data_IF_020492389568
#
_entry.id   IF_020492389568
#
_cell.length_a   1.000
_cell.length_b   1.000
_cell.length_c   1.000
_cell.angle_alpha   90.00
_cell.angle_beta   90.00
_cell.angle_gamma   90.00
#
_symmetry.space_group_name_H-M   'P 1'
#
loop_
_entity.id
_entity.type
_entity.pdbx_description
1 polymer ?
#
# COMPACT_ATOMS: atom_id res chain seq x y z
N UNK A 1 9.86 3.71 -11.57
CA UNK A 1 9.09 5.15 -11.70
C UNK A 1 9.72 6.24 -11.06
N UNK A 2 10.05 7.26 -11.02
CA UNK A 2 10.36 8.41 -10.35
C UNK A 2 10.03 8.18 -8.68
N UNK A 3 10.87 8.17 -7.67
CA UNK A 3 10.47 7.96 -6.34
C UNK A 3 9.78 9.59 -6.16
N UNK A 4 10.51 10.55 -6.72
CA UNK A 4 10.03 11.69 -5.69
C UNK A 4 8.42 12.42 -6.20
N UNK A 5 8.22 11.98 -7.67
CA UNK A 5 7.28 12.01 -8.01
C UNK A 5 5.96 11.21 -8.02
N UNK A 6 6.36 9.96 -7.62
CA UNK A 6 5.34 8.74 -7.03
C UNK A 6 5.29 9.71 -5.81
N UNK A 7 5.98 10.22 -4.51
CA UNK A 7 6.18 10.40 -3.78
C UNK A 7 5.03 11.58 -3.44
N UNK A 8 5.06 12.60 -4.09
CA UNK A 8 4.08 14.19 -4.30
C UNK A 8 3.64 14.23 -4.96
N UNK A 9 3.14 13.47 -6.10
CA UNK A 9 1.93 13.71 -6.91
C UNK A 9 0.90 12.36 -6.69
N UNK A 10 1.51 11.34 -5.87
CA UNK A 10 0.27 10.43 -5.60
C UNK A 10 0.12 9.68 -3.81
N UNK A 11 1.48 9.71 -3.52
CA UNK A 11 1.25 8.95 -2.33
C UNK A 11 0.80 10.08 -1.10
N UNK A 12 1.73 11.20 -1.02
CA UNK A 12 1.46 12.28 -0.25
C UNK A 12 -0.79 12.54 -0.46
N UNK A 13 -0.06 12.82 -1.72
CA UNK A 13 -1.58 14.03 -1.54
C UNK A 13 -3.03 12.88 -1.70
N UNK A 14 -2.84 11.54 -1.95
CA UNK A 14 -3.61 10.18 -1.59
C UNK A 14 -3.84 10.12 0.07
N UNK A 15 -2.51 9.83 0.63
CA UNK A 15 -2.46 9.77 2.07
C UNK A 15 -3.02 11.32 3.33
N UNK A 16 -2.93 12.27 2.51
CA UNK A 16 -3.80 13.24 3.01
C UNK A 16 -4.75 13.84 2.68
N UNK A 17 -5.59 13.26 2.00
CA UNK A 17 -7.01 13.33 1.47
C UNK A 17 -7.52 12.27 2.36
N UNK A 18 -7.35 10.99 2.60
CA UNK A 18 -7.38 10.34 3.69
C UNK A 18 -7.60 9.94 5.45
N UNK A 19 -6.35 11.77 5.57
CA UNK A 19 -6.28 12.22 6.80
C UNK A 19 -5.81 10.89 7.23
N UNK A 20 -4.84 9.83 6.81
CA UNK A 20 -3.99 9.57 7.41
C UNK A 20 -2.35 10.04 7.19
N UNK A 21 -2.19 10.65 7.06
CA UNK A 21 -0.99 11.12 6.37
C UNK A 21 0.43 11.27 7.19
N UNK A 22 1.05 10.51 7.49
CA UNK A 22 2.44 11.16 8.47
C UNK A 22 3.53 11.03 7.42
N UNK A 23 4.73 11.44 7.97
CA UNK A 23 6.03 11.62 7.00
C UNK A 23 6.84 9.84 6.96
N UNK A 24 6.43 9.46 8.30
CA UNK A 24 6.91 7.85 8.75
C UNK A 24 5.52 7.25 7.72
N UNK A 25 4.48 7.20 7.59
CA UNK A 25 3.28 6.62 6.84
C UNK A 25 3.85 6.59 4.92
N UNK A 26 4.19 7.77 4.49
CA UNK A 26 4.40 8.39 3.00
C UNK A 26 5.42 7.43 3.08
N UNK A 27 6.97 7.50 3.74
CA UNK A 27 7.98 6.91 3.64
C UNK A 27 7.59 4.86 3.38
N UNK A 28 6.95 4.60 4.72
CA UNK A 28 6.94 3.11 4.33
C UNK A 28 6.22 2.76 3.64
N UNK A 29 5.02 3.37 2.41
CA UNK A 29 4.51 2.80 1.65
C UNK A 29 5.45 3.34 0.09
N UNK A 30 5.92 4.27 0.32
CA UNK A 30 6.86 4.51 -0.83
C UNK A 30 8.32 3.20 -1.10
N UNK A 31 8.50 3.03 -0.02
CA UNK A 31 9.32 1.48 0.47
C UNK A 31 8.60 0.49 0.12
N UNK A 32 7.41 0.41 0.27
CA UNK A 32 6.79 -0.84 0.25
C UNK A 32 6.66 -1.26 -1.44
N UNK A 33 6.13 -0.22 -2.25
CA UNK A 33 6.14 0.23 -3.47
C UNK A 33 7.31 -0.36 -4.60
N UNK A 34 8.07 0.29 -3.74
CA UNK A 34 9.75 -0.18 -4.32
C UNK A 34 10.15 -1.45 -4.30
N UNK A 35 10.14 -2.03 -3.09
CA UNK A 35 10.40 -3.36 -2.72
C UNK A 35 9.79 -4.40 -3.20
N UNK A 36 8.64 -4.05 -3.69
CA UNK A 36 7.48 -5.16 -4.16
C UNK A 36 7.49 -5.16 -5.64
N UNK A 37 7.60 -3.93 -6.30
CA UNK A 37 7.27 -3.98 -7.83
C UNK A 37 8.07 -3.05 -8.39
N UNK A 38 9.58 -2.82 -7.57
CA UNK A 38 10.13 -1.28 -8.04
C UNK A 38 9.59 -0.49 -8.94
N UNK A 39 8.60 -0.09 -8.58
CA UNK A 39 7.26 1.11 -9.11
C UNK A 39 7.31 1.13 -10.79
N UNK A 40 7.25 -0.27 -11.09
CA UNK A 40 7.24 -0.60 -12.65
C UNK A 40 6.58 -1.89 -12.71
N UNK A 41 6.08 -2.72 -12.00
CA UNK A 41 4.88 -3.50 -12.29
C UNK A 41 4.01 -3.65 -11.77
N UNK A 42 2.94 -3.76 -13.27
CA UNK A 42 1.46 -3.38 -12.38
C UNK A 42 1.19 -5.01 -11.73
N UNK A 43 1.71 -6.54 -12.05
CA UNK A 43 1.26 -7.68 -11.82
C UNK A 43 2.40 -8.29 -11.29
N UNK A 44 2.35 -9.07 -10.58
CA UNK A 44 3.84 -9.96 -10.38
C UNK A 44 4.32 -11.13 -11.78
N UNK A 45 5.36 -10.82 -11.79
CA UNK A 45 6.18 -11.69 -12.85
C UNK A 45 6.22 -13.55 -12.08
N UNK A 46 5.57 -14.40 -12.93
CA UNK A 46 4.63 -15.43 -12.40
C UNK A 46 3.82 -15.50 -12.28
N UNK A 47 3.52 -17.04 -11.62
CA UNK A 47 2.20 -17.39 -11.27
C UNK A 47 0.95 -16.79 -10.07
N UNK A 48 2.16 -15.73 -9.31
CA UNK A 48 1.64 -14.85 -8.09
C UNK A 48 0.09 -14.24 -8.18
N UNK A 49 -1.00 -14.16 -7.76
CA UNK A 49 -2.04 -13.12 -7.81
C UNK A 49 -1.65 -11.76 -7.66
N UNK A 50 -1.14 -11.47 -7.18
CA UNK A 50 -0.49 -10.02 -6.74
C UNK A 50 -0.86 -8.71 -7.73
N UNK A 51 -1.45 -7.62 -7.23
CA UNK A 51 -1.76 -6.60 -8.12
C UNK A 51 -1.04 -5.21 -7.53
N UNK A 52 -1.30 -4.57 -8.79
CA UNK A 52 -0.74 -3.07 -8.66
C UNK A 52 0.91 -2.72 -8.34
N UNK A 53 0.94 -1.42 -7.85
CA UNK A 53 2.61 -0.68 -7.57
C UNK A 53 2.65 -1.47 -6.26
N UNK A 54 1.87 -2.18 -5.53
CA UNK A 54 2.21 -2.12 -3.96
C UNK A 54 2.04 -3.51 -4.29
N UNK A 55 1.65 -4.12 -5.02
CA UNK A 55 1.63 -5.76 -5.37
C UNK A 55 0.54 -6.67 -4.11
N UNK A 56 -0.55 -5.99 -3.67
CA UNK A 56 -1.42 -6.67 -3.42
C UNK A 56 -2.30 -7.61 -3.42
N UNK A 57 -2.12 -8.73 -2.43
CA UNK A 57 -3.05 -9.74 -3.68
C UNK A 57 -4.31 -10.04 -3.05
N UNK A 58 -5.42 -10.29 -3.93
CA UNK A 58 -6.87 -10.19 -3.71
C UNK A 58 -7.35 -10.69 -2.39
N UNK A 59 -6.84 -11.85 -2.13
CA UNK A 59 -7.32 -12.40 -0.43
C UNK A 59 -6.92 -11.03 0.27
N UNK A 60 -5.82 -10.45 0.77
CA UNK A 60 -5.56 -9.64 1.42
C UNK A 60 -6.54 -8.03 1.08
N UNK A 61 -6.89 -7.64 -0.43
CA UNK A 61 -7.87 -6.82 -0.54
C UNK A 61 -9.21 -7.05 0.10
N UNK A 62 -9.85 -8.18 -0.39
CA UNK A 62 -11.17 -8.87 -0.06
C UNK A 62 -11.43 -8.38 1.79
N UNK A 63 -9.89 -9.26 2.34
CA UNK A 63 -9.84 -9.24 4.09
C UNK A 63 -9.99 -7.77 4.42
N UNK A 64 -9.31 -6.68 3.93
CA UNK A 64 -9.68 -5.74 4.20
C UNK A 64 -10.90 -4.60 3.87
N UNK A 65 -11.32 -5.31 3.29
CA UNK A 65 -12.81 -5.08 3.08
C UNK A 65 -13.90 -5.37 4.08
N UNK A 66 -13.91 -6.95 4.21
CA UNK A 66 -14.65 -7.21 4.93
C UNK A 66 -14.13 -7.31 6.26
N UNK A 67 -13.31 -7.41 7.10
CA UNK A 67 -13.23 -7.19 8.49
C UNK A 67 -12.52 -6.10 8.95
N UNK A 68 -12.00 -4.86 8.07
CA UNK A 68 -11.49 -3.65 8.86
C UNK A 68 -12.23 -2.73 7.87
N UNK A 69 -12.46 -2.39 6.72
CA UNK A 69 -13.06 -1.23 6.39
C UNK A 69 -14.93 -1.06 6.30
N UNK A 70 -15.68 -2.31 6.56
CA UNK A 70 -16.58 -2.25 6.63
C UNK A 70 -17.05 -1.54 8.26
N UNK A 71 -16.39 -1.71 8.96
CA UNK A 71 -16.26 -0.92 10.68
C UNK A 71 -15.70 0.21 10.59
N UNK A 72 -15.19 1.04 9.69
CA UNK A 72 -14.10 2.39 9.51
C UNK A 72 -15.06 3.10 8.71
N UNK A 73 -15.02 4.71 9.24
CA UNK A 73 -15.36 5.73 8.15
C UNK A 73 -13.91 5.77 7.16
N UNK A 74 -13.02 5.00 7.42
CA UNK A 74 -12.44 5.17 6.12
C UNK A 74 -13.04 4.08 4.71
N UNK A 75 -13.72 3.79 4.99
CA UNK A 75 -14.32 2.67 3.53
C UNK A 75 -15.44 3.83 2.71
N UNK A 76 -15.41 5.31 3.03
CA UNK A 76 -16.49 5.93 2.67
C UNK A 76 -15.27 6.71 1.81
N UNK A 77 -14.26 7.45 2.58
CA UNK A 77 -13.15 7.99 1.77
C UNK A 77 -12.53 7.52 0.76
N UNK A 78 -11.70 6.30 1.01
CA UNK A 78 -11.52 5.02 0.10
C UNK A 78 -12.73 4.81 -1.43
N UNK A 79 -13.63 5.05 -1.01
CA UNK A 79 -14.83 4.79 -2.66
C UNK A 79 -14.93 6.07 -2.99
N UNK A 80 -14.76 7.24 -2.51
CA UNK A 80 -14.73 8.48 -3.36
C UNK A 80 -13.28 8.49 -4.71
N UNK A 81 -12.57 7.75 -4.41
CA UNK A 81 -11.26 7.41 -5.45
C UNK A 81 -11.59 6.21 -6.36
N UNK A 82 -13.00 5.32 -6.29
CA UNK A 82 -13.28 4.31 -6.79
C UNK A 82 -14.19 4.50 -8.52
N UNK A 83 -13.90 3.81 -9.15
CA UNK A 83 -14.23 4.15 -10.75
C UNK A 83 -15.94 3.51 -10.21
N UNK A 84 -17.09 3.75 -10.95
CA UNK A 84 -18.00 3.29 -10.67
C UNK A 84 -18.18 1.76 -11.67
N UNK A 85 -17.40 1.83 -12.67
CA UNK A 85 -17.17 0.40 -13.34
C UNK A 85 -16.58 -0.64 -12.48
N UNK A 86 -15.79 -0.56 -11.51
CA UNK A 86 -15.01 -1.35 -10.57
C UNK A 86 -16.18 -1.46 -9.02
N UNK A 87 -17.25 -0.84 -8.46
CA UNK A 87 -18.26 -1.60 -7.91
C UNK A 87 -18.70 -2.51 -8.03
N UNK A 88 -18.94 -3.59 -7.11
CA UNK A 88 -19.64 -4.93 -7.12
C UNK A 88 -20.90 -4.71 -6.50
N UNK A 89 -21.72 -5.71 -6.29
CA UNK A 89 -22.84 -6.27 -6.01
C UNK A 89 -22.75 -6.56 -4.31
N UNK A 90 -21.71 -6.72 -4.08
CA UNK A 90 -21.12 -7.55 -2.99
C UNK A 90 -20.95 -6.62 -2.12
N UNK A 91 -21.66 -6.47 -0.66
CA UNK A 91 -21.64 -5.52 0.34
C UNK A 91 -20.57 -5.90 1.50
N UNK A 92 -19.66 -6.81 1.07
CA UNK A 92 -18.48 -6.90 2.12
C UNK A 92 -17.16 -6.17 1.63
N UNK A 93 -17.01 -6.77 0.45
CA UNK A 93 -16.06 -6.53 -0.97
C UNK A 93 -16.73 -5.52 -1.89
N UNK A 94 -16.88 -4.46 -1.72
CA UNK A 94 -17.58 -3.27 -2.89
C UNK A 94 -16.78 -3.03 -3.92
N UNK A 95 -15.57 -3.20 -3.96
CA UNK A 95 -14.58 -2.79 -4.76
C UNK A 95 -14.00 -4.20 -5.93
N UNK A 96 -13.96 -4.08 -7.15
CA UNK A 96 -13.09 -5.33 -7.66
C UNK A 96 -11.61 -5.18 -7.28
N UNK A 97 -10.92 -6.12 -7.11
CA UNK A 97 -8.95 -6.47 -6.70
C UNK A 97 -8.20 -5.43 -7.94
N UNK A 98 -9.23 -5.43 -9.28
CA UNK A 98 -8.53 -5.17 -10.14
C UNK A 98 -8.18 -3.78 -10.35
N UNK A 99 -9.10 -3.02 -9.47
CA UNK A 99 -8.90 -1.69 -9.37
C UNK A 99 -7.51 -1.38 -8.69
N UNK A 100 -6.95 -2.18 -8.24
CA UNK A 100 -5.11 -2.16 -7.86
C UNK A 100 -4.14 -2.43 -8.97
N UNK A 101 -4.54 -2.57 -10.22
CA UNK A 101 -3.70 -2.25 -11.34
C UNK A 101 -4.14 -0.99 -11.84
N UNK A 102 -4.94 -0.21 -12.44
CA UNK A 102 -4.87 0.98 -12.68
C UNK A 102 -5.21 2.34 -12.26
N UNK A 103 -5.48 2.18 -10.82
CA UNK A 103 -5.84 3.21 -10.21
C UNK A 103 -4.92 3.24 -8.56
N UNK A 104 -3.64 4.41 -9.24
CA UNK A 104 -2.55 4.43 -8.20
C UNK A 104 -3.36 5.00 -7.18
N UNK A 105 -3.72 5.57 -7.23
CA UNK A 105 -4.28 6.15 -5.27
C UNK A 105 -5.14 4.86 -4.64
N UNK A 106 -5.68 4.45 -5.53
CA UNK A 106 -6.28 3.15 -5.11
C UNK A 106 -5.44 2.37 -4.01
N UNK A 107 -4.54 1.77 -5.02
CA UNK A 107 -3.19 1.20 -4.59
C UNK A 107 -2.40 1.26 -3.52
N UNK A 108 -2.42 2.66 -3.41
CA UNK A 108 -1.88 3.40 -2.16
C UNK A 108 -2.69 3.48 -1.08
N UNK A 109 -4.00 3.70 -1.38
CA UNK A 109 -4.99 3.58 0.10
C UNK A 109 -5.45 2.31 0.52
N UNK A 110 -5.00 1.28 -0.18
CA UNK A 110 -5.50 0.03 0.45
C UNK A 110 -3.84 -0.58 0.93
N UNK A 111 -3.09 -0.56 0.52
CA UNK A 111 -1.69 -0.46 1.10
C UNK A 111 -1.20 0.45 2.82
N UNK A 112 -2.10 1.84 2.86
CA UNK A 112 -2.04 2.38 3.54
C UNK A 112 -3.45 1.68 4.81
N UNK A 113 -4.16 1.29 4.31
CA UNK A 113 -5.61 0.57 5.51
C UNK A 113 -4.99 -0.97 5.94
N UNK A 114 -3.94 -1.23 5.31
CA UNK A 114 -3.44 -2.81 5.44
C UNK A 114 -2.12 -2.46 6.56
N UNK A 115 -1.60 -1.40 6.29
CA UNK A 115 -0.34 -1.08 7.94
C UNK A 115 -1.42 -0.08 8.91
N UNK A 116 -2.30 0.79 8.20
CA UNK A 116 -3.33 1.67 9.63
C UNK A 116 -4.30 0.59 10.52
N UNK A 117 -4.68 -0.80 9.74
CA UNK A 117 -5.02 -1.74 10.79
C UNK A 117 -4.14 -2.67 11.47
N UNK A 118 -3.03 -2.29 11.97
CA UNK A 118 -1.91 -3.07 12.92
C UNK A 118 -1.93 -2.16 14.00
N UNK A 119 -2.35 -2.34 15.03
CA UNK A 119 -1.98 -1.93 16.12
C UNK A 119 -0.28 -1.47 16.84
N UNK A 120 0.21 -2.11 15.91
CA UNK A 120 1.84 -1.78 16.36
C UNK A 120 1.96 -0.11 15.79
N UNK A 121 2.55 0.33 16.85
CA UNK A 121 2.89 1.95 15.97
C UNK A 121 4.15 2.00 15.20
N UNK A 122 4.01 2.71 13.70
CA UNK A 122 4.90 3.09 12.92
C UNK A 122 6.16 3.42 13.72
N UNK A 123 7.75 3.08 12.79
CA UNK A 123 8.63 3.49 12.95
C UNK A 123 8.87 5.30 12.83
N UNK A 124 9.65 5.78 13.42
CA UNK A 124 10.09 7.34 12.94
C UNK A 124 10.57 7.32 11.44
N UNK A 125 9.98 8.64 10.82
CA UNK A 125 10.33 9.04 9.37
C UNK A 125 12.22 9.21 9.55
N UNK A 126 12.57 8.25 8.38
CA UNK A 126 14.03 8.31 8.21
C UNK A 126 14.44 6.72 9.10
N UNK A 127 14.18 5.90 9.42
CA UNK A 127 14.07 4.63 10.36
C UNK A 127 13.78 3.72 8.99
N UNK A 128 14.50 3.45 7.81
CA UNK A 128 14.79 2.61 7.35
C UNK A 128 14.71 1.40 7.72
N UNK A 129 15.55 0.67 8.69
CA UNK A 129 15.59 -0.33 8.91
C UNK A 129 14.25 -0.59 9.89
N UNK A 130 13.87 -0.01 10.57
CA UNK A 130 12.59 0.06 11.17
C UNK A 130 11.51 -0.31 10.15
N UNK A 131 11.35 0.31 8.75
CA UNK A 131 10.60 0.21 7.95
C UNK A 131 10.23 -1.47 7.29
N UNK A 132 11.98 -1.45 7.28
CA UNK A 132 12.08 -2.90 6.61
C UNK A 132 11.86 -4.08 7.23
N UNK A 133 11.37 -3.66 8.98
CA UNK A 133 11.32 -4.66 9.89
C UNK A 133 9.89 -4.47 9.87
N UNK A 134 9.15 -3.55 9.79
CA UNK A 134 7.96 -3.37 9.14
C UNK A 134 6.97 -4.00 8.86
N UNK A 135 7.39 -4.01 7.56
CA UNK A 135 6.77 -4.40 6.02
C UNK A 135 7.24 -5.91 6.04
N UNK A 136 8.40 -6.45 6.48
CA UNK A 136 8.60 -8.07 6.84
C UNK A 136 7.49 -8.53 7.58
N UNK A 137 7.52 -8.02 9.00
CA UNK A 137 6.04 -8.37 10.16
C UNK A 137 4.46 -8.20 9.23
N UNK A 138 4.74 -7.11 8.83
CA UNK A 138 3.27 -6.62 8.54
C UNK A 138 2.86 -6.95 7.31
N UNK A 139 3.45 -7.13 6.18
CA UNK A 139 3.08 -6.84 4.96
C UNK A 139 3.58 -8.46 3.82
N UNK A 140 4.86 -8.23 4.00
CA UNK A 140 5.47 -9.72 3.36
C UNK A 140 5.27 -10.67 4.02
N UNK A 141 5.34 -10.60 5.32
CA UNK A 141 4.62 -11.82 6.47
C UNK A 141 5.88 -12.86 6.68
N UNK A 142 5.85 -13.59 8.13
CA UNK A 142 6.49 -14.65 7.85
C UNK A 142 7.03 -15.94 6.63
N UNK A 143 6.23 -15.87 6.34
CA UNK A 143 5.75 -17.17 5.21
C UNK A 143 6.26 -16.43 4.08
N UNK A 144 6.22 -15.02 3.66
CA UNK A 144 6.74 -14.11 2.51
C UNK A 144 8.13 -14.70 2.31
N UNK A 145 8.27 -14.57 1.33
CA UNK A 145 9.95 -14.97 0.68
C UNK A 145 10.69 -13.64 0.66
N UNK A 146 10.45 -12.26 0.68
CA UNK A 146 10.91 -11.39 0.93
C UNK A 146 11.81 -11.09 2.08
N UNK A 147 13.08 -10.22 2.04
CA UNK A 147 14.17 -10.93 3.33
C UNK A 147 14.41 -8.95 3.79
N UNK A 148 14.01 -8.32 5.07
CA UNK A 148 14.58 -6.81 5.05
C UNK A 148 15.58 -6.47 4.58
N UNK A 149 16.58 -7.23 3.94
CA UNK A 149 17.38 -6.39 3.49
C UNK A 149 17.08 -6.08 1.73
N UNK A 150 16.36 -6.80 1.01
CA UNK A 150 15.44 -6.37 -0.38
C UNK A 150 14.81 -5.11 0.19
N UNK A 151 14.28 -4.74 0.91
CA UNK A 151 13.68 -3.44 1.66
C UNK A 151 14.52 -2.33 1.42
N UNK A 152 15.47 -2.48 2.48
CA UNK A 152 16.65 -1.71 2.65
C UNK A 152 17.20 -1.11 1.10
N UNK A 153 17.72 -2.27 0.34
CA UNK A 153 18.63 -2.16 -0.49
C UNK A 153 17.15 -1.00 -1.88
N UNK A 154 16.47 -1.80 -1.90
CA UNK A 154 15.59 -1.51 -3.07
C UNK A 154 14.90 0.25 -2.62
N UNK A 155 14.80 0.64 -1.07
CA UNK A 155 14.64 2.17 -0.56
C UNK A 155 14.97 3.12 -1.37
N UNK A 156 14.29 3.98 -1.99
CA UNK A 156 14.26 5.33 -2.72
C UNK A 156 15.37 5.85 -1.49
N UNK A 157 16.25 6.32 -1.57
CA UNK A 157 16.81 7.40 -0.30
C UNK A 157 16.70 8.89 -1.03
N UNK A 158 16.27 9.18 -1.83
CA UNK A 158 16.20 10.13 -2.47
C UNK A 158 14.42 10.90 -1.62
N UNK A 159 13.61 10.10 -1.39
CA UNK A 159 12.57 10.50 -0.79
C UNK A 159 13.25 11.12 1.14
N UNK A 160 14.04 11.12 1.54
CA UNK A 160 14.42 11.25 3.02
C UNK A 160 14.61 12.46 3.31
N UNK A 161 15.18 13.23 1.73
CA UNK A 161 15.02 14.85 2.11
C UNK A 161 13.93 15.25 1.95
N UNK A 162 12.59 15.11 1.18
CA UNK A 162 11.44 15.24 0.64
C UNK A 162 10.91 15.56 2.15
#
# INVERSE_FOLDING_TARGET
>A
MNATQLTELVVRPELERLGLYSKAAEQLIVGTIFTESHGEYLKQLGDGPALGIAQMEPATHNDIWSNFLKYSNLSDRIMESVAPFSVTDDADVPVKATELIGNMCYAVAMCRAHYYRKSEPLPKAGDVEGFARYWKTHYNTAHGAGHMTDFIDKFPREILSL
#
